data_IF_704902881385
#
_entry.id   IF_704902881385
#
_cell.length_a   1.000
_cell.length_b   1.000
_cell.length_c   1.000
_cell.angle_alpha   90.00
_cell.angle_beta   90.00
_cell.angle_gamma   90.00
#
_symmetry.space_group_name_H-M   'P 1'
#
loop_
_entity.id
_entity.type
_entity.pdbx_description
1 polymer ?
#
# COMPACT_ATOMS: atom_id res chain seq x y z
N UNK A 1 -9.51 12.50 -18.49
CA UNK A 1 -7.97 10.92 -18.61
C UNK A 1 -7.85 10.37 -19.66
N UNK A 2 -8.95 9.56 -20.24
CA UNK A 2 -9.19 8.66 -21.39
C UNK A 2 -8.79 9.51 -22.56
N UNK A 3 -9.07 10.44 -22.68
CA UNK A 3 -8.82 10.97 -24.10
C UNK A 3 -7.25 11.63 -24.29
N UNK A 4 -6.87 11.82 -23.11
CA UNK A 4 -5.64 11.88 -22.80
C UNK A 4 -4.49 10.38 -23.06
N UNK A 5 -4.92 9.37 -22.27
CA UNK A 5 -4.61 7.85 -22.36
C UNK A 5 -4.03 7.63 -24.16
N UNK A 6 -5.68 8.12 -24.35
CA UNK A 6 -5.60 7.39 -26.14
C UNK A 6 -4.72 8.34 -27.30
N UNK A 7 -4.27 9.83 -26.89
CA UNK A 7 -2.88 10.32 -27.50
C UNK A 7 -1.86 9.33 -27.82
N UNK A 8 -1.34 9.48 -26.00
CA UNK A 8 -0.38 8.69 -25.47
C UNK A 8 -0.33 7.02 -26.06
N UNK A 9 -1.09 6.39 -26.35
CA UNK A 9 -1.35 5.32 -26.99
C UNK A 9 -1.16 5.12 -28.26
N UNK A 10 -1.35 6.22 -29.16
CA UNK A 10 -1.52 6.88 -30.24
C UNK A 10 0.17 6.87 -30.39
N UNK A 11 1.00 7.56 -30.11
CA UNK A 11 1.83 7.81 -29.87
C UNK A 11 2.86 6.46 -29.60
N UNK A 12 2.56 5.74 -29.23
CA UNK A 12 3.23 4.34 -28.81
C UNK A 12 4.54 4.73 -27.28
N UNK A 13 3.44 5.81 -26.71
CA UNK A 13 4.26 6.06 -25.63
C UNK A 13 3.86 4.89 -24.23
N UNK A 14 5.10 4.44 -23.34
CA UNK A 14 4.87 3.73 -22.09
C UNK A 14 4.67 4.50 -21.03
N UNK A 15 3.59 4.01 -20.81
CA UNK A 15 2.45 4.86 -19.86
C UNK A 15 2.91 4.32 -18.41
N UNK A 16 3.50 4.73 -17.18
CA UNK A 16 3.28 4.37 -15.39
C UNK A 16 2.30 4.75 -15.18
N UNK A 17 1.66 4.14 -14.29
CA UNK A 17 0.96 4.71 -13.07
C UNK A 17 0.74 4.78 -11.68
N UNK A 18 0.95 5.58 -11.34
CA UNK A 18 1.36 5.61 -9.28
C UNK A 18 -0.20 5.98 -8.43
N UNK A 19 -0.78 4.83 -8.20
CA UNK A 19 -2.10 5.33 -7.34
C UNK A 19 -1.75 5.80 -6.38
N UNK A 20 -2.19 6.84 -5.72
CA UNK A 20 -1.71 7.43 -4.60
C UNK A 20 -3.76 7.85 -3.67
N UNK A 21 -3.67 8.33 -2.61
CA UNK A 21 -4.41 8.99 -1.76
C UNK A 21 -4.23 10.20 -1.66
N UNK A 22 -2.97 10.81 -2.13
CA UNK A 22 -2.40 12.31 -1.61
C UNK A 22 -1.82 12.06 -0.60
N UNK A 23 -1.45 13.22 0.07
CA UNK A 23 -0.60 13.69 1.35
C UNK A 23 0.70 12.47 0.82
N UNK A 24 1.74 12.93 0.04
CA UNK A 24 2.90 12.67 -0.32
C UNK A 24 3.81 12.72 0.23
N UNK A 25 4.36 11.46 0.58
CA UNK A 25 5.71 11.67 1.72
C UNK A 25 6.88 10.84 0.68
N UNK A 26 7.98 10.90 1.36
CA UNK A 26 9.15 10.24 0.61
C UNK A 26 9.26 8.78 0.18
N UNK A 27 7.95 8.14 0.63
CA UNK A 27 7.74 6.87 0.36
C UNK A 27 6.98 6.80 -1.34
N UNK A 28 6.23 7.52 -1.56
CA UNK A 28 5.92 7.81 -2.44
C UNK A 28 6.47 8.69 -3.72
N UNK A 29 7.63 9.17 -3.48
CA UNK A 29 8.83 9.90 -4.17
C UNK A 29 9.44 8.79 -4.62
N UNK A 30 9.79 7.60 -3.97
CA UNK A 30 10.56 6.36 -4.10
C UNK A 30 9.81 5.54 -5.48
N UNK A 31 8.57 5.70 -5.56
CA UNK A 31 7.66 4.85 -6.38
C UNK A 31 7.21 6.01 -7.09
N UNK A 32 7.51 7.11 -7.15
CA UNK A 32 7.67 7.72 -8.69
C UNK A 32 8.69 7.68 -9.23
N UNK A 33 10.11 8.05 -8.44
CA UNK A 33 11.18 7.73 -9.39
C UNK A 33 11.03 6.32 -9.80
N UNK A 34 10.64 4.92 -9.12
CA UNK A 34 10.64 3.86 -9.71
C UNK A 34 10.16 3.93 -11.14
N UNK A 35 8.86 4.63 -11.34
CA UNK A 35 8.15 5.06 -12.58
C UNK A 35 8.52 5.66 -13.44
N UNK A 36 9.57 6.45 -12.94
CA UNK A 36 10.33 7.10 -14.06
C UNK A 36 11.37 6.24 -14.94
N UNK A 37 12.25 5.69 -13.63
CA UNK A 37 12.98 4.75 -14.47
C UNK A 37 12.36 4.07 -15.86
N UNK A 38 11.36 3.18 -15.12
CA UNK A 38 10.19 2.33 -15.81
C UNK A 38 9.85 3.00 -17.12
N UNK A 39 9.35 4.12 -16.96
CA UNK A 39 8.77 4.85 -18.56
C UNK A 39 10.10 5.26 -19.54
N UNK A 40 11.18 5.11 -19.20
CA UNK A 40 12.38 5.72 -19.50
C UNK A 40 11.96 7.47 -19.78
N UNK A 41 12.64 7.89 -21.02
CA UNK A 41 12.97 9.10 -21.05
C UNK A 41 11.77 9.49 -21.92
N UNK A 42 10.85 8.80 -23.06
CA UNK A 42 9.77 9.19 -23.89
C UNK A 42 8.72 9.12 -23.35
N UNK A 43 9.09 8.06 -22.14
CA UNK A 43 7.56 7.61 -21.50
C UNK A 43 6.48 8.75 -20.71
N UNK A 44 5.45 8.29 -19.83
CA UNK A 44 4.19 9.06 -18.82
C UNK A 44 4.41 8.68 -17.71
N UNK A 45 4.56 9.32 -17.20
CA UNK A 45 4.32 9.15 -15.46
C UNK A 45 3.03 9.91 -15.15
N UNK A 46 2.00 8.70 -14.55
CA UNK A 46 1.07 9.19 -14.04
C UNK A 46 1.01 9.45 -12.90
N UNK A 47 0.54 10.38 -11.97
CA UNK A 47 -0.08 10.38 -10.51
C UNK A 47 -1.44 10.60 -10.49
N UNK A 48 -1.98 9.07 -9.73
CA UNK A 48 -3.39 10.01 -9.42
C UNK A 48 -3.19 10.50 -8.34
N UNK A 49 -4.37 11.06 -7.57
CA UNK A 49 -4.52 11.52 -6.35
C UNK A 49 -6.02 11.16 -5.83
N UNK A 50 -6.45 10.56 -5.15
CA UNK A 50 -7.96 10.46 -5.17
C UNK A 50 -8.00 9.57 -3.76
N UNK A 51 -8.63 9.98 -2.72
CA UNK A 51 -9.06 9.67 -1.62
C UNK A 51 -10.59 9.21 -1.76
N UNK A 52 -10.48 7.51 -1.95
CA UNK A 52 -11.67 6.70 -2.13
C UNK A 52 -12.30 6.61 -1.34
N UNK A 53 -13.71 6.92 -0.84
CA UNK A 53 -14.60 6.48 0.26
C UNK A 53 -14.63 5.37 -0.10
N UNK A 54 -15.00 4.42 -0.73
CA UNK A 54 -15.10 3.01 -0.55
C UNK A 54 -13.99 2.18 0.07
N UNK A 55 -13.00 2.51 0.86
CA UNK A 55 -12.12 1.77 0.95
C UNK A 55 -12.28 2.29 2.57
N UNK A 56 -12.91 2.93 2.82
CA UNK A 56 -12.55 3.33 4.41
C UNK A 56 -14.00 2.69 5.37
N UNK A 57 -13.87 2.06 6.12
CA UNK A 57 -14.54 1.31 6.81
C UNK A 57 -15.04 2.65 7.71
N UNK A 58 -14.24 3.41 8.75
CA UNK A 58 -14.89 4.79 9.45
C UNK A 58 -14.68 5.77 8.93
N UNK A 59 -16.02 6.33 8.79
CA UNK A 59 -16.33 7.81 8.56
C UNK A 59 -15.24 8.91 9.36
N UNK A 60 -15.11 8.78 10.41
CA UNK A 60 -13.83 9.38 10.78
C UNK A 60 -12.58 9.20 10.48
N UNK A 61 -11.86 7.96 10.04
CA UNK A 61 -10.81 7.90 9.12
C UNK A 61 -10.51 8.23 7.86
N UNK A 62 -11.75 8.44 7.22
CA UNK A 62 -11.91 9.44 5.56
C UNK A 62 -11.94 10.62 6.35
N UNK A 63 -12.33 11.04 7.06
CA UNK A 63 -12.41 12.58 7.34
C UNK A 63 -11.18 13.52 7.66
N UNK A 64 -10.51 12.51 8.57
CA UNK A 64 -9.07 13.21 9.10
C UNK A 64 -8.08 12.19 8.30
N UNK A 65 -8.34 12.02 7.17
CA UNK A 65 -7.01 11.79 5.96
C UNK A 65 -6.23 13.39 5.74
N UNK A 66 -5.38 12.65 6.00
CA UNK A 66 -4.84 14.08 5.13
C UNK A 66 -4.57 14.15 3.42
N UNK A 67 -4.96 15.76 3.67
CA UNK A 67 -5.19 16.21 2.06
C UNK A 67 -3.71 17.50 1.97
N UNK A 68 -3.37 17.25 0.91
CA UNK A 68 -2.25 18.35 0.46
C UNK A 68 -2.02 18.90 -0.82
N UNK A 69 -3.22 18.58 -1.84
CA UNK A 69 -3.09 18.69 -3.18
C UNK A 69 -2.06 19.76 -3.88
N UNK A 70 -2.03 20.66 -3.12
CA UNK A 70 -1.00 21.64 -3.35
C UNK A 70 0.71 20.80 -3.18
N UNK A 71 1.38 20.41 -2.38
CA UNK A 71 2.40 20.16 -1.67
C UNK A 71 2.17 18.84 -2.60
N UNK A 72 1.65 17.79 -3.01
CA UNK A 72 1.57 16.67 -4.00
C UNK A 72 1.38 17.25 -5.43
N UNK A 73 1.32 17.93 -5.79
CA UNK A 73 1.63 18.82 -6.66
C UNK A 73 3.39 19.21 -6.83
N UNK A 74 3.50 20.14 -6.09
CA UNK A 74 5.00 20.15 -5.89
C UNK A 74 5.78 19.01 -5.86
N UNK A 75 5.62 18.11 -5.29
CA UNK A 75 6.32 16.89 -5.32
C UNK A 75 6.27 16.30 -6.39
N UNK A 76 5.24 16.39 -7.33
CA UNK A 76 5.17 15.73 -8.50
C UNK A 76 6.27 16.31 -9.79
N UNK A 77 5.83 17.91 -9.85
CA UNK A 77 6.66 18.36 -10.60
C UNK A 77 8.20 18.23 -10.21
N UNK A 78 8.89 18.47 -8.73
CA UNK A 78 10.31 18.06 -8.23
C UNK A 78 10.50 16.84 -9.45
N UNK A 79 9.58 15.76 -9.02
CA UNK A 79 9.90 14.51 -9.45
C UNK A 79 9.81 14.30 -11.46
N UNK A 80 9.64 15.08 -11.79
CA UNK A 80 9.23 15.26 -13.38
C UNK A 80 8.01 14.48 -13.60
N UNK A 81 6.99 14.29 -12.76
CA UNK A 81 5.38 13.60 -13.22
C UNK A 81 4.94 14.55 -14.38
N UNK A 82 4.91 13.72 -15.41
CA UNK A 82 3.87 13.95 -16.82
C UNK A 82 2.70 15.01 -16.66
N UNK A 83 2.04 13.92 -15.75
CA UNK A 83 0.49 13.58 -15.60
C UNK A 83 -0.10 14.06 -13.95
N UNK A 84 -0.73 14.72 -13.74
CA UNK A 84 -1.08 14.55 -12.00
C UNK A 84 -3.02 14.18 -12.53
N UNK A 85 -3.51 13.00 -11.89
CA UNK A 85 -4.70 12.94 -12.17
C UNK A 85 -5.61 12.72 -10.90
N UNK A 86 -6.19 13.88 -10.59
CA UNK A 86 -6.78 14.48 -9.29
C UNK A 86 -8.20 15.04 -9.51
N UNK A 87 -8.77 13.60 -10.04
CA UNK A 87 -10.46 13.97 -10.08
C UNK A 87 -11.19 14.28 -8.73
N UNK A 88 -12.53 15.01 -8.66
CA UNK A 88 -13.09 15.28 -7.13
C UNK A 88 -14.14 14.37 -7.14
N UNK A 89 -14.45 13.25 -8.33
CA UNK A 89 -14.88 12.44 -7.79
C UNK A 89 -14.74 10.80 -8.80
N UNK A 90 -14.40 9.74 -9.15
CA UNK A 90 -14.19 8.71 -9.96
C UNK A 90 -15.61 7.59 -9.63
N UNK A 91 -16.57 7.54 -9.11
CA UNK A 91 -17.80 7.44 -9.29
C UNK A 91 -19.43 8.41 -9.65
N UNK A 92 -19.95 7.52 -10.52
CA UNK A 92 -21.26 8.36 -10.56
C UNK A 92 -22.01 8.34 -9.14
N UNK A 93 -23.26 9.24 -9.49
CA UNK A 93 -24.05 8.85 -8.31
C UNK A 93 -24.98 7.86 -7.72
N UNK A 94 -25.44 6.66 -9.31
CA UNK A 94 -25.84 5.74 -9.35
C UNK A 94 -24.92 4.52 -9.50
N UNK A 95 -23.77 4.40 -9.14
CA UNK A 95 -22.64 3.11 -9.22
C UNK A 95 -23.00 2.70 -8.23
N UNK A 96 -23.41 1.05 -8.44
CA UNK A 96 -23.53 0.00 -8.08
C UNK A 96 -22.39 -1.07 -8.02
N UNK A 97 -21.98 -1.04 -9.54
CA UNK A 97 -20.45 -2.12 -9.46
C UNK A 97 -19.30 -2.08 -8.57
N UNK A 98 -19.15 -3.16 -7.84
CA UNK A 98 -18.02 -3.59 -6.74
C UNK A 98 -17.26 -4.90 -7.05
N UNK A 99 -15.91 -5.05 -7.45
CA UNK A 99 -15.04 -5.72 -7.47
C UNK A 99 -14.94 -6.65 -6.25
N UNK A 100 -14.86 -8.08 -6.55
CA UNK A 100 -14.93 -9.07 -4.79
C UNK A 100 -13.71 -9.87 -5.28
N UNK A 101 -12.81 -10.36 -4.69
CA UNK A 101 -12.38 -11.28 -4.39
C UNK A 101 -12.19 -12.30 -2.91
N UNK A 102 -12.46 -13.28 -2.91
CA UNK A 102 -13.07 -14.16 -2.01
C UNK A 102 -12.14 -14.91 -1.11
N UNK A 103 -10.68 -14.87 -1.58
CA UNK A 103 -9.58 -16.09 -1.06
C UNK A 103 -8.52 -15.06 0.52
N UNK A 104 -7.94 -13.85 -0.69
CA UNK A 104 -6.92 -12.89 -0.32
C UNK A 104 -7.53 -11.98 0.64
N UNK A 105 -8.56 -11.97 0.58
CA UNK A 105 -9.12 -10.09 1.32
C UNK A 105 -10.13 -11.00 2.93
N UNK A 106 -10.03 -12.24 2.90
CA UNK A 106 -10.95 -12.38 4.11
C UNK A 106 -10.22 -12.52 5.38
N UNK A 107 -8.38 -12.79 5.31
CA UNK A 107 -7.57 -12.84 6.32
C UNK A 107 -7.23 -10.90 6.41
N UNK A 108 -6.05 -10.99 7.03
CA UNK A 108 -5.25 -9.76 8.04
C UNK A 108 -5.76 -8.57 7.75
N UNK A 109 -5.50 -7.83 6.94
CA UNK A 109 -6.11 -6.71 6.29
C UNK A 109 -7.93 -6.72 6.50
N UNK A 110 -8.08 -7.55 5.54
CA UNK A 110 -9.49 -7.91 5.30
C UNK A 110 -10.48 -8.15 6.24
N UNK A 111 -10.10 -9.21 6.94
CA UNK A 111 -10.14 -9.33 8.14
C UNK A 111 -10.85 -8.90 9.18
N UNK A 112 -9.99 -7.20 9.13
CA UNK A 112 -10.42 -5.91 10.10
C UNK A 112 -10.31 -4.84 10.19
N UNK A 113 -10.62 -5.19 8.20
CA UNK A 113 -11.31 -3.60 7.54
C UNK A 113 -12.32 -4.33 6.68
N UNK A 114 -13.38 -4.87 6.73
CA UNK A 114 -14.40 -5.25 5.99
C UNK A 114 -14.87 -4.93 4.85
N UNK A 115 -14.61 -5.39 2.91
CA UNK A 115 -15.18 -4.42 1.63
C UNK A 115 -14.01 -3.40 1.97
N UNK A 116 -12.96 -2.93 2.53
CA UNK A 116 -11.77 -2.29 1.95
C UNK A 116 -10.91 -2.89 0.76
N UNK A 117 -10.96 -3.95 0.59
CA UNK A 117 -10.13 -4.74 -0.56
C UNK A 117 -11.10 -4.28 -2.00
N UNK A 118 -12.07 -4.75 -1.70
CA UNK A 118 -13.58 -4.47 -2.90
C UNK A 118 -13.23 -2.55 -3.39
N UNK A 119 -13.35 -2.20 -2.24
CA UNK A 119 -13.03 -0.65 -2.45
C UNK A 119 -12.01 0.24 -3.07
N UNK A 120 -10.81 -0.82 -2.93
CA UNK A 120 -9.41 -0.91 -3.63
C UNK A 120 -9.30 -1.31 -4.75
N UNK A 121 -10.13 -2.18 -5.21
CA UNK A 121 -9.78 -3.38 -6.18
C UNK A 121 -10.72 -2.41 -7.37
N UNK A 122 -12.15 -2.10 -6.69
CA UNK A 122 -12.89 -1.20 -7.85
C UNK A 122 -12.03 -0.20 -8.28
N UNK A 123 -11.36 0.89 -7.12
CA UNK A 123 -10.92 2.23 -7.36
C UNK A 123 -9.60 2.12 -8.88
N UNK A 124 -8.94 0.85 -8.21
CA UNK A 124 -7.57 0.57 -9.22
C UNK A 124 -7.90 0.38 -10.50
N UNK A 125 -9.04 -0.45 -10.66
CA UNK A 125 -9.56 -1.30 -12.09
C UNK A 125 -10.52 0.48 -12.67
N UNK A 126 -10.48 1.00 -11.97
CA UNK A 126 -11.30 2.60 -12.72
C UNK A 126 -9.94 2.84 -13.00
N UNK A 127 -8.97 3.26 -12.51
CA UNK A 127 -7.69 3.81 -12.55
C UNK A 127 -7.33 3.50 -13.95
N UNK A 128 -6.85 1.75 -14.34
CA UNK A 128 -6.30 0.99 -14.95
C UNK A 128 -7.18 1.06 -16.43
N UNK A 129 -8.55 1.29 -16.37
CA UNK A 129 -9.33 1.58 -17.45
C UNK A 129 -9.62 3.05 -17.76
N UNK A 130 -9.10 4.13 -17.26
CA UNK A 130 -8.98 5.41 -17.54
C UNK A 130 -7.66 5.90 -18.14
N UNK A 131 -6.45 5.21 -17.49
CA UNK A 131 -5.18 5.70 -17.93
C UNK A 131 -4.79 4.86 -18.87
N UNK A 132 -5.00 3.61 -18.69
CA UNK A 132 -4.67 2.25 -19.58
C UNK A 132 -2.97 1.97 -19.80
N UNK A 133 -2.43 2.31 -18.57
CA UNK A 133 -1.04 2.53 -18.26
C UNK A 133 -0.12 0.63 -18.58
N UNK A 134 0.83 0.68 -19.05
CA UNK A 134 1.69 -0.42 -19.32
C UNK A 134 2.64 -1.13 -18.09
N UNK A 135 2.73 -0.68 -16.98
CA UNK A 135 2.97 -0.47 -15.56
C UNK A 135 2.41 -0.13 -14.75
N UNK A 136 1.87 -0.17 -13.33
CA UNK A 136 1.65 0.51 -12.30
C UNK A 136 2.15 -0.10 -10.94
N UNK A 137 2.83 0.83 -10.23
CA UNK A 137 3.67 0.62 -9.37
C UNK A 137 2.92 0.78 -7.78
N UNK A 138 2.94 0.22 -6.71
CA UNK A 138 2.80 0.12 -5.69
C UNK A 138 3.81 -0.03 -4.83
N UNK A 139 3.30 0.55 -3.63
CA UNK A 139 4.67 0.23 -2.51
C UNK A 139 4.13 -1.07 -1.54
N UNK A 140 5.32 -1.64 -1.73
CA UNK A 140 5.34 -3.10 -1.02
C UNK A 140 5.04 -3.27 1.06
N UNK A 141 5.21 -1.97 1.35
CA UNK A 141 4.35 -1.66 2.71
C UNK A 141 2.92 -2.14 2.55
N UNK A 142 2.33 -2.20 1.81
CA UNK A 142 0.91 -2.54 1.82
C UNK A 142 0.80 -4.27 1.18
N UNK A 143 1.47 -4.72 1.68
CA UNK A 143 2.04 -6.24 0.68
C UNK A 143 0.40 -7.16 0.21
N UNK A 144 0.01 -7.14 1.47
CA UNK A 144 -2.00 -7.72 1.01
C UNK A 144 -2.22 -7.24 -0.13
N UNK A 145 -2.06 -5.35 -0.21
CA UNK A 145 -2.85 -5.36 -1.46
C UNK A 145 -2.47 -5.21 -2.36
N UNK A 146 -1.05 -5.10 -1.95
CA UNK A 146 -0.30 -5.53 -3.75
C UNK A 146 -0.61 -7.11 -4.63
N UNK A 147 -0.81 -7.61 -3.37
CA UNK A 147 -0.95 -9.38 -3.64
C UNK A 147 -2.65 -9.72 -4.15
N UNK A 148 -3.51 -8.54 -3.53
CA UNK A 148 -4.64 -8.65 -4.00
C UNK A 148 -4.83 -7.96 -5.54
N UNK A 149 -4.24 -6.87 -5.72
CA UNK A 149 -4.25 -6.04 -6.70
C UNK A 149 -3.21 -7.45 -8.13
N UNK A 150 -2.39 -7.83 -8.33
CA UNK A 150 -1.50 -8.96 -8.80
C UNK A 150 -2.54 -9.88 -8.89
N UNK A 151 -3.31 -10.37 -7.88
CA UNK A 151 -4.98 -11.42 -8.04
C UNK A 151 -5.85 -10.82 -9.50
N UNK A 152 -6.30 -9.18 -8.97
CA UNK A 152 -6.68 -8.89 -10.02
C UNK A 152 -6.65 -9.05 -11.47
N UNK A 153 -5.42 -8.75 -11.45
CA UNK A 153 -4.74 -8.46 -12.98
C UNK A 153 -4.79 -9.46 -13.44
N UNK A 154 -4.31 -10.56 -13.06
CA UNK A 154 -4.09 -12.17 -13.46
C UNK A 154 -5.42 -12.55 -14.05
N UNK A 155 -6.36 -12.10 -12.86
CA UNK A 155 -7.76 -13.33 -12.86
C UNK A 155 -8.74 -12.29 -13.94
N UNK A 156 -8.63 -11.01 -14.19
CA UNK A 156 -8.86 -10.06 -15.08
C UNK A 156 -8.63 -10.00 -16.59
N UNK A 157 -7.81 -10.37 -16.80
CA UNK A 157 -6.67 -10.18 -17.72
C UNK A 157 -6.02 -8.48 -17.78
N UNK A 158 -5.80 -8.05 -17.18
CA UNK A 158 -5.65 -6.59 -17.07
C UNK A 158 -4.37 -6.32 -17.83
N UNK A 159 -3.91 -5.63 -19.02
CA UNK A 159 -3.38 -5.83 -20.08
C UNK A 159 -1.80 -4.50 -19.24
N UNK A 160 -1.72 -5.08 -17.46
CA UNK A 160 -0.49 -4.01 -16.74
C UNK A 160 0.05 -4.83 -16.37
N UNK A 161 1.24 -4.59 -16.10
CA UNK A 161 2.23 -5.34 -15.35
C UNK A 161 2.81 -4.33 -13.76
N UNK A 162 2.51 -5.14 -12.65
CA UNK A 162 2.28 -4.50 -11.37
C UNK A 162 3.78 -4.75 -10.88
N UNK A 163 4.79 -3.15 -10.58
CA UNK A 163 6.01 -3.48 -9.86
C UNK A 163 5.67 -2.74 -8.54
N UNK A 164 6.49 -3.59 -7.90
CA UNK A 164 6.65 -3.36 -6.11
C UNK A 164 7.63 -2.11 -6.04
N UNK A 165 7.61 -1.22 -5.00
CA UNK A 165 8.85 -0.58 -4.91
C UNK A 165 8.63 -1.33 -3.24
N UNK A 166 9.75 -1.09 -2.64
CA UNK A 166 10.77 -1.42 -1.61
C UNK A 166 10.11 -0.47 -0.36
N UNK A 167 10.05 -0.65 0.84
CA UNK A 167 8.77 -0.22 2.07
C UNK A 167 10.22 1.30 2.31
N UNK A 168 9.80 1.98 2.21
CA UNK A 168 10.69 3.17 2.62
C UNK A 168 10.67 3.38 4.56
N UNK A 169 11.82 3.50 4.76
CA UNK A 169 11.85 3.83 6.23
C UNK A 169 12.27 5.10 7.17
N UNK A 170 11.85 5.49 7.80
CA UNK A 170 12.83 6.82 8.60
C UNK A 170 14.06 5.72 9.36
N UNK A 171 15.02 6.64 10.08
CA UNK A 171 16.47 6.92 10.68
C UNK A 171 16.39 5.28 11.76
N UNK A 172 15.19 5.35 12.35
CA UNK A 172 14.63 4.62 13.58
C UNK A 172 14.45 3.58 13.20
N UNK A 173 13.78 3.52 11.72
CA UNK A 173 13.06 1.77 11.07
C UNK A 173 11.96 1.82 10.62
N UNK A 174 11.01 2.68 11.55
CA UNK A 174 10.01 3.35 11.73
C UNK A 174 9.35 3.54 9.60
N UNK A 175 8.33 2.22 9.21
CA UNK A 175 7.76 2.76 7.58
C UNK A 175 6.83 3.80 7.38
N UNK A 176 7.77 4.37 6.40
CA UNK A 176 7.07 6.17 6.36
C UNK A 176 5.83 5.55 5.94
N UNK A 177 4.19 6.57 6.21
CA UNK A 177 3.17 6.67 6.26
C UNK A 177 2.65 8.03 6.20
N UNK A 178 1.75 8.43 5.35
CA UNK A 178 0.95 9.06 5.71
C UNK A 178 0.12 9.57 7.63
N UNK A 179 0.13 8.48 7.75
CA UNK A 179 -0.75 8.36 9.42
C UNK A 179 0.29 8.44 10.14
N UNK A 180 1.47 8.56 9.82
CA UNK A 180 2.94 8.70 11.05
C UNK A 180 2.48 10.23 11.56
N UNK A 181 1.98 11.41 10.71
CA UNK A 181 1.66 12.51 11.12
C UNK A 181 0.21 12.72 12.11
N UNK A 182 0.00 11.90 12.47
CA UNK A 182 -1.46 11.45 13.24
C UNK A 182 -0.41 11.15 15.02
N UNK A 183 0.72 10.92 15.10
CA UNK A 183 1.36 10.41 15.96
C UNK A 183 2.28 11.35 16.69
N UNK A 184 2.13 11.47 18.23
CA UNK A 184 3.02 11.94 19.03
C UNK A 184 4.37 11.82 18.72
N UNK A 185 5.39 12.61 19.29
CA UNK A 185 6.81 12.14 19.20
C UNK A 185 7.17 10.94 19.89
N UNK A 186 6.35 10.85 21.27
CA UNK A 186 6.33 9.48 21.74
C UNK A 186 5.98 8.09 21.43
N UNK A 187 4.60 8.81 20.59
CA UNK A 187 3.99 7.37 19.70
C UNK A 187 5.38 7.22 18.73
N UNK A 188 5.71 7.95 18.34
CA UNK A 188 6.40 7.50 17.01
C UNK A 188 7.65 7.11 17.42
N UNK A 189 8.19 7.37 18.25
CA UNK A 189 9.38 6.03 18.89
C UNK A 189 8.77 4.68 18.93
N UNK A 190 7.69 4.74 19.32
CA UNK A 190 7.95 3.53 19.97
C UNK A 190 7.42 2.67 19.12
N UNK A 191 6.53 3.35 17.89
CA UNK A 191 6.01 2.67 16.38
C UNK A 191 7.48 2.18 15.94
N UNK A 192 8.60 2.92 16.07
CA UNK A 192 9.71 1.63 15.34
C UNK A 192 10.25 0.33 15.94
N UNK A 193 8.79 -0.17 17.14
CA UNK A 193 9.15 -1.73 17.43
C UNK A 193 8.19 -2.20 15.91
N UNK A 194 7.65 -1.78 15.54
CA UNK A 194 7.46 -2.74 14.57
C UNK A 194 8.40 -3.62 13.45
N UNK A 195 9.30 -2.34 13.28
CA UNK A 195 10.89 -2.62 12.43
C UNK A 195 12.01 -3.90 12.93
N UNK A 196 11.75 -2.86 14.45
CA UNK A 196 12.50 -4.45 15.17
C UNK A 196 12.05 -5.72 15.27
N UNK A 197 10.35 -5.90 15.61
CA UNK A 197 9.92 -6.81 15.40
C UNK A 197 10.09 -7.83 14.20
N UNK A 198 10.03 -6.88 12.80
CA UNK A 198 10.51 -7.76 11.80
C UNK A 198 11.96 -8.38 11.42
N UNK A 199 12.87 -6.99 12.27
CA UNK A 199 14.30 -7.65 12.00
C UNK A 199 14.96 -8.93 12.54
N UNK A 200 13.72 -9.01 14.12
CA UNK A 200 13.78 -10.45 14.96
C UNK A 200 13.52 -11.38 14.25
N UNK A 201 12.01 -11.43 13.38
CA UNK A 201 11.72 -12.37 12.90
C UNK A 201 13.12 -12.90 11.51
N UNK A 202 13.50 -12.27 10.91
CA UNK A 202 14.70 -12.35 10.34
C UNK A 202 15.57 -13.34 10.62
N UNK A 203 16.14 -13.20 12.20
CA UNK A 203 17.26 -13.29 12.82
C UNK A 203 16.84 -14.78 13.60
N UNK A 204 15.45 -15.20 13.33
CA UNK A 204 14.54 -16.12 13.71
C UNK A 204 13.96 -17.65 13.25
N UNK A 205 14.85 -17.56 11.75
CA UNK A 205 14.37 -18.79 11.27
C UNK A 205 14.74 -20.01 11.36
N UNK A 206 13.51 -20.81 11.05
CA UNK A 206 13.68 -22.26 11.62
C UNK A 206 12.39 -22.70 12.92
N UNK A 207 12.01 -21.47 13.40
CA UNK A 207 11.45 -21.35 15.12
C UNK A 207 9.86 -21.58 14.13
N UNK A 208 8.79 -21.84 15.22
CA UNK A 208 7.46 -22.38 14.49
C UNK A 208 6.92 -21.29 14.63
N UNK A 209 6.29 -20.46 13.92
CA UNK A 209 5.51 -19.10 13.79
C UNK A 209 4.83 -18.94 15.09
N UNK A 210 4.14 -20.00 15.38
CA UNK A 210 3.22 -19.43 16.62
C UNK A 210 4.31 -19.39 18.07
N UNK A 211 5.01 -19.75 18.15
CA UNK A 211 6.34 -19.13 19.26
C UNK A 211 6.83 -18.33 19.27
N UNK A 212 7.26 -17.68 17.85
CA UNK A 212 8.26 -16.42 17.15
C UNK A 212 6.94 -15.63 17.53
N UNK A 213 5.33 -15.89 16.80
CA UNK A 213 4.34 -14.27 17.51
C UNK A 213 3.82 -14.14 19.22
N UNK A 214 4.31 -15.92 19.79
CA UNK A 214 4.25 -14.76 21.33
C UNK A 214 5.45 -14.24 21.63
N UNK A 215 6.84 -14.57 20.63
CA UNK A 215 7.72 -13.37 21.12
C UNK A 215 7.93 -11.98 20.89
N UNK A 216 7.27 -12.18 19.80
CA UNK A 216 7.37 -10.63 18.43
C UNK A 216 5.90 -9.89 19.54
N UNK A 217 5.08 -10.62 19.98
CA UNK A 217 4.01 -9.73 20.66
C UNK A 217 4.34 -9.36 22.09
N UNK A 218 5.14 -10.16 22.51
CA UNK A 218 5.95 -9.79 23.98
C UNK A 218 6.51 -8.44 23.90
N UNK A 219 7.97 -8.69 22.67
CA UNK A 219 8.87 -7.44 22.59
C UNK A 219 7.88 -6.13 22.02
N UNK A 220 6.56 -5.83 21.57
CA UNK A 220 5.88 -4.76 20.64
C UNK A 220 5.20 -4.23 21.97
N UNK A 221 4.99 -4.94 22.63
CA UNK A 221 3.52 -4.74 24.12
C UNK A 221 4.51 -4.14 25.27
N UNK A 222 6.02 -4.44 24.83
CA UNK A 222 6.89 -3.62 25.87
C UNK A 222 6.67 -2.26 25.83
N UNK A 223 6.20 -1.91 24.77
CA UNK A 223 5.54 -0.36 24.63
C UNK A 223 4.71 0.04 25.01
N UNK A 224 4.42 0.78 25.91
CA UNK A 224 3.03 1.68 26.41
C UNK A 224 2.14 1.35 25.94
N UNK A 225 2.17 2.56 24.73
CA UNK A 225 0.71 2.68 23.96
C UNK A 225 0.55 1.63 22.76
N UNK A 226 1.42 0.70 22.65
CA UNK A 226 1.50 -0.35 21.22
C UNK A 226 0.52 -1.57 21.90
N UNK A 227 -0.26 -1.75 20.88
CA UNK A 227 -1.16 -2.98 21.13
C UNK A 227 -1.69 -3.64 20.07
N UNK A 228 -0.85 -4.74 19.61
CA UNK A 228 -1.07 -6.00 18.65
C UNK A 228 -2.21 -6.26 18.04
N UNK A 229 -2.32 -5.90 16.89
CA UNK A 229 -3.89 -6.62 16.38
C UNK A 229 -3.27 -7.65 15.97
N UNK A 230 -2.33 -7.65 15.29
CA UNK A 230 -2.03 -9.17 14.48
C UNK A 230 -0.33 -9.20 14.60
N UNK A 231 -0.05 -10.20 14.04
CA UNK A 231 1.21 -10.97 13.78
C UNK A 231 0.80 -12.35 12.70
N UNK A 232 1.14 -12.64 11.46
CA UNK A 232 0.75 -13.42 10.85
C UNK A 232 2.08 -13.91 9.97
N UNK A 233 2.58 -15.26 10.00
CA UNK A 233 3.90 -15.29 9.01
C UNK A 233 3.02 -16.28 7.71
N UNK A 234 3.33 -15.59 6.49
CA UNK A 234 2.69 -16.36 5.42
C UNK A 234 3.49 -16.68 4.48
N UNK A 235 3.35 -17.24 3.89
CA UNK A 235 3.29 -17.62 1.97
C UNK A 235 3.15 -16.72 1.52
N UNK A 236 3.99 -15.75 0.42
CA UNK A 236 4.21 -14.75 -0.26
C UNK A 236 3.52 -14.65 -1.49
N UNK A 237 2.28 -15.88 -2.15
CA UNK A 237 2.09 -16.23 -3.13
C UNK A 237 0.51 -15.95 -2.96
N UNK A 238 0.09 -16.62 -1.94
CA UNK A 238 -1.47 -17.28 -1.19
C UNK A 238 -1.79 -15.94 0.00
N UNK A 239 -0.85 -15.84 0.77
CA UNK A 239 -1.36 -15.61 2.04
C UNK A 239 -1.68 -16.21 3.22
N UNK A 240 -1.18 -17.43 2.98
CA UNK A 240 -1.56 -18.81 3.99
C UNK A 240 -1.09 -18.36 4.88
N UNK A 241 -0.88 -18.83 6.13
CA UNK A 241 -0.35 -18.90 7.27
C UNK A 241 0.79 -20.32 7.12
N UNK A 242 1.77 -19.58 7.65
CA UNK A 242 3.09 -21.02 7.68
C UNK A 242 3.08 -21.67 8.78
N UNK A 243 3.66 -22.86 9.52
CA UNK A 243 3.79 -23.23 10.56
C UNK A 243 5.47 -22.95 10.95
N UNK A 244 6.09 -23.07 10.15
CA UNK A 244 7.23 -22.50 10.64
C UNK A 244 8.12 -21.04 9.81
N UNK A 245 8.41 -20.46 9.95
CA UNK A 245 9.20 -19.60 9.69
C UNK A 245 10.25 -19.72 8.70
N UNK A 246 10.59 -19.58 7.60
CA UNK A 246 11.65 -19.91 6.68
C UNK A 246 11.92 -18.58 5.46
N UNK A 247 13.15 -18.93 5.22
CA UNK A 247 13.53 -17.85 3.91
C UNK A 247 12.52 -18.10 2.91
N UNK A 248 12.21 -16.65 2.34
CA UNK A 248 11.15 -16.63 1.75
C UNK A 248 9.80 -16.36 2.23
N UNK A 249 9.35 -16.86 3.24
CA UNK A 249 7.92 -16.22 3.88
C UNK A 249 8.18 -14.54 4.08
N UNK A 250 6.79 -14.16 4.59
CA UNK A 250 6.76 -12.80 5.09
C UNK A 250 6.11 -12.49 6.03
N UNK A 251 6.67 -11.77 7.20
CA UNK A 251 6.10 -11.50 8.16
C UNK A 251 4.78 -10.32 7.59
N UNK A 252 3.67 -10.39 8.70
CA UNK A 252 2.77 -9.61 8.41
C UNK A 252 2.24 -8.83 9.73
N UNK A 253 2.31 -7.82 9.88
CA UNK A 253 1.81 -7.18 11.26
C UNK A 253 1.36 -5.88 11.25
N UNK A 254 -0.04 -5.72 12.10
CA UNK A 254 -0.62 -4.51 12.75
C UNK A 254 -0.77 -4.30 13.89
N UNK A 255 -0.67 -2.85 14.16
CA UNK A 255 -0.67 -2.64 15.64
C UNK A 255 -1.02 -1.26 15.71
N UNK A 256 -1.99 -1.21 17.32
CA UNK A 256 -2.17 0.46 17.62
C UNK A 256 -1.35 0.92 18.32
N UNK A 257 -1.01 2.00 18.05
CA UNK A 257 -0.40 3.07 18.59
C UNK A 257 -0.83 4.40 19.09
N UNK A 258 -0.95 3.89 20.70
CA UNK A 258 -2.43 5.10 21.28
C UNK A 258 -3.55 4.97 20.26
N UNK A 259 -4.39 5.83 19.44
CA UNK A 259 -5.30 5.62 18.45
C UNK A 259 -5.21 5.01 17.31
N UNK A 260 -3.99 5.53 16.71
CA UNK A 260 -3.11 5.27 15.18
C UNK A 260 -2.71 4.00 15.28
N UNK A 261 -3.60 3.33 13.99
CA UNK A 261 -3.68 1.62 13.26
C UNK A 261 -2.20 2.12 12.27
N UNK A 262 -0.81 1.08 12.68
CA UNK A 262 -0.34 0.72 11.88
C UNK A 262 0.18 -0.41 11.26
N UNK A 263 0.41 -0.42 10.13
CA UNK A 263 0.59 -1.69 9.21
C UNK A 263 2.70 -1.48 9.22
N UNK A 264 3.01 -3.22 9.32
CA UNK A 264 4.29 -3.10 8.45
C UNK A 264 4.57 -4.47 8.18
N UNK A 265 5.66 -5.05 7.14
CA UNK A 265 5.74 -6.16 6.92
C UNK A 265 7.45 -6.64 6.32
N UNK A 266 7.67 -7.76 6.49
CA UNK A 266 8.97 -7.80 5.53
C UNK A 266 9.42 -9.18 5.15
N UNK A 267 10.20 -9.36 4.15
CA UNK A 267 10.47 -10.50 3.80
C UNK A 267 11.47 -11.20 4.62
N UNK A 268 11.28 -12.45 4.73
CA UNK A 268 12.34 -13.56 5.56
C UNK A 268 13.39 -14.42 4.73
#
# INVERSE_FOLDING_TARGET
>A
MQRQAAVWRKAAQRVVLVPTMGALHEGHRSLIQLARRKARVDGIVVVSIYVNPMQFNDSRDLKSYPRSLAADKQLCREESVDAVFAPASLYEKDASVVLAENDLTTCLEGKHRPGHFAGVMTVVAKLFNLVCPDFSVFGEKDFQQATVIKRMVRDLNFPVSILLGPTKRETDGLAISSRNLLLTGAQRRQGAVLSRAIELSRQSLGLRAADLKRKLKRLIEKEPDVRVDYIEFVDTLNLKPVKVARKGNRVLLAARVGSVRLIDNGLL
#
